data_IF_131779938867
#
_entry.id   IF_131779938867
#
_cell.length_a   1.000
_cell.length_b   1.000
_cell.length_c   1.000
_cell.angle_alpha   90.00
_cell.angle_beta   90.00
_cell.angle_gamma   90.00
#
_symmetry.space_group_name_H-M   'P 1'
#
loop_
_entity.id
_entity.type
_entity.pdbx_description
1 polymer ?
#
# COMPACT_ATOMS: atom_id res chain seq x y z
N UNK A 1 -18.37 18.00 -4.09
CA UNK A 1 -18.37 16.65 -4.98
C UNK A 1 -16.98 16.55 -5.61
N UNK A 2 -16.42 17.43 -6.29
CA UNK A 2 -15.44 17.77 -6.57
C UNK A 2 -13.82 16.64 -6.12
N UNK A 3 -13.78 17.30 -4.61
CA UNK A 3 -12.79 15.80 -4.02
C UNK A 3 -12.96 14.87 -3.91
N UNK A 4 -14.69 14.18 -4.15
CA UNK A 4 -14.80 12.98 -4.38
C UNK A 4 -14.12 12.28 -5.90
N UNK A 5 -14.53 12.48 -6.73
CA UNK A 5 -14.65 12.62 -8.02
C UNK A 5 -13.03 12.71 -8.13
N UNK A 6 -12.38 13.71 -7.79
CA UNK A 6 -10.98 13.46 -7.53
C UNK A 6 -9.96 12.32 -7.18
N UNK A 7 -10.29 11.91 -5.68
CA UNK A 7 -10.10 10.85 -5.10
C UNK A 7 -10.28 9.53 -6.14
N UNK A 8 -11.56 9.31 -6.70
CA UNK A 8 -11.48 8.54 -7.48
C UNK A 8 -10.90 8.32 -8.45
N UNK A 9 -10.71 9.58 -9.04
CA UNK A 9 -9.71 9.65 -10.52
C UNK A 9 -8.27 8.74 -10.29
N UNK A 10 -7.64 9.66 -9.57
CA UNK A 10 -6.65 9.29 -8.47
C UNK A 10 -6.08 7.57 -8.36
N UNK A 11 -7.17 7.41 -7.38
CA UNK A 11 -7.48 5.78 -7.16
C UNK A 11 -7.35 5.02 -7.98
N UNK A 12 -7.90 5.26 -9.25
CA UNK A 12 -7.92 4.10 -10.41
C UNK A 12 -6.32 4.34 -11.66
N UNK A 13 -6.11 5.70 -11.42
CA UNK A 13 -4.84 5.83 -12.46
C UNK A 13 -3.61 5.65 -11.53
N UNK A 14 -3.54 5.79 -10.24
CA UNK A 14 -2.21 4.89 -9.18
C UNK A 14 -2.77 3.46 -9.04
N UNK A 15 -3.96 3.04 -9.11
CA UNK A 15 -3.94 1.63 -9.20
C UNK A 15 -4.01 1.53 -7.38
N UNK A 16 -4.05 2.55 -6.35
CA UNK A 16 -5.07 2.42 -5.05
C UNK A 16 -5.93 1.50 -4.64
N UNK A 17 -6.76 1.06 -5.60
CA UNK A 17 -7.88 0.10 -5.46
C UNK A 17 -7.17 -0.98 -4.80
N UNK A 18 -5.84 -1.22 -5.85
CA UNK A 18 -5.21 -2.87 -5.27
C UNK A 18 -4.86 -3.19 -3.82
N UNK A 19 -4.71 -1.55 -3.20
CA UNK A 19 -4.06 -2.11 -2.10
C UNK A 19 -4.86 -2.11 -1.10
N UNK A 20 -6.28 -1.19 -1.25
CA UNK A 20 -7.79 -0.92 -0.94
C UNK A 20 -8.25 -1.94 -0.64
N UNK A 21 -8.56 -2.77 -1.77
CA UNK A 21 -9.43 -3.74 -2.38
C UNK A 21 -9.53 -5.19 -2.42
N UNK A 22 -8.12 -5.10 -3.69
CA UNK A 22 -7.67 -6.52 -3.75
C UNK A 22 -6.42 -7.06 -2.92
N UNK A 23 -5.65 -6.89 -2.65
CA UNK A 23 -4.09 -7.26 -1.88
C UNK A 23 -4.55 -7.32 -0.21
N UNK A 24 -5.16 -5.94 -0.28
CA UNK A 24 -5.52 -5.50 1.48
C UNK A 24 -3.99 -5.19 2.07
N UNK A 25 -2.80 -5.68 1.53
CA UNK A 25 -1.79 -5.06 2.02
C UNK A 25 -0.74 -4.98 1.19
N UNK A 26 0.08 -3.35 1.38
CA UNK A 26 1.33 -2.42 0.67
C UNK A 26 2.39 -3.85 0.89
N UNK A 27 2.99 -4.62 -0.83
CA UNK A 27 3.64 -5.26 -0.43
C UNK A 27 4.29 -5.67 -1.96
N UNK A 28 5.77 -6.57 -2.48
CA UNK A 28 5.83 -6.38 -3.75
C UNK A 28 4.70 -6.73 -4.96
N UNK A 29 3.86 -8.00 -4.81
CA UNK A 29 2.88 -8.11 -5.18
C UNK A 29 2.21 -6.53 -5.75
N UNK A 30 1.55 -6.07 -4.98
CA UNK A 30 0.83 -4.89 -4.86
C UNK A 30 1.87 -4.12 -5.89
N UNK A 31 2.74 -3.64 -5.49
CA UNK A 31 3.94 -2.71 -6.23
C UNK A 31 3.80 -3.40 -7.54
N UNK A 32 4.34 -4.04 -7.86
CA UNK A 32 4.28 -4.66 -9.64
C UNK A 32 3.13 -4.75 -10.26
N UNK A 33 2.40 -4.96 -9.64
CA UNK A 33 0.57 -4.97 -10.14
C UNK A 33 0.60 -3.57 -10.56
N UNK A 34 0.38 -2.49 -9.73
CA UNK A 34 0.38 -1.10 -9.84
C UNK A 34 1.06 -0.58 -10.98
N UNK A 35 2.94 -1.10 -11.01
CA UNK A 35 3.35 -0.71 -12.04
C UNK A 35 3.07 -0.63 -13.68
N UNK A 36 2.60 -2.67 -13.33
CA UNK A 36 1.96 -3.02 -14.56
C UNK A 36 0.81 -1.92 -15.05
N UNK A 37 -0.31 -2.06 -14.28
CA UNK A 37 -0.94 -1.13 -14.64
C UNK A 37 -0.80 0.51 -15.11
N UNK A 38 -0.14 1.09 -14.30
CA UNK A 38 0.24 2.61 -14.70
C UNK A 38 0.96 2.23 -16.00
N UNK A 39 1.35 1.54 -16.28
CA UNK A 39 2.25 1.30 -17.52
C UNK A 39 1.59 0.85 -18.67
N UNK A 40 0.36 0.15 -18.25
CA UNK A 40 -0.37 -0.25 -19.29
C UNK A 40 -1.33 1.17 -19.96
N UNK A 41 -1.41 1.75 -18.15
CA UNK A 41 -2.48 2.89 -18.90
C UNK A 41 -1.68 3.99 -19.54
N UNK A 42 -0.43 4.42 -19.81
CA UNK A 42 0.70 5.24 -20.09
C UNK A 42 0.85 4.26 -21.58
N UNK A 43 1.21 3.28 -22.09
CA UNK A 43 0.79 2.47 -23.40
C UNK A 43 -0.49 2.56 -24.09
N UNK A 44 -1.31 2.57 -23.63
CA UNK A 44 -2.50 2.70 -24.18
C UNK A 44 -2.48 4.10 -24.81
N UNK A 45 -2.47 4.88 -23.83
CA UNK A 45 -2.64 6.67 -24.08
C UNK A 45 -1.33 7.17 -25.19
N UNK A 46 -0.31 6.51 -25.12
CA UNK A 46 0.32 6.85 -25.75
C UNK A 46 0.15 6.20 -27.66
N UNK A 47 0.08 5.11 -27.19
CA UNK A 47 -0.47 4.53 -28.75
C UNK A 47 -2.23 4.80 -29.34
N UNK A 48 -2.92 5.00 -28.28
CA UNK A 48 -3.95 5.86 -29.30
C UNK A 48 -3.61 7.00 -29.74
N UNK A 49 -3.18 8.11 -29.09
CA UNK A 49 -2.37 9.12 -29.83
C UNK A 49 -2.03 8.61 -30.89
N UNK A 50 -0.61 7.90 -31.20
CA UNK A 50 -0.04 7.82 -32.05
C UNK A 50 -1.03 7.01 -33.11
N UNK A 51 -1.89 5.94 -32.74
CA UNK A 51 -2.58 5.91 -33.92
C UNK A 51 -3.40 7.03 -34.93
N UNK A 52 -3.72 8.18 -34.30
CA UNK A 52 -4.02 8.74 -34.91
C UNK A 52 -3.34 10.42 -35.12
N UNK A 53 -1.88 10.29 -35.22
CA UNK A 53 -0.54 11.56 -35.48
C UNK A 53 -0.20 10.99 -36.05
N UNK A 54 0.57 9.87 -36.37
CA UNK A 54 1.36 8.73 -36.96
C UNK A 54 1.52 7.64 -38.26
N UNK A 55 1.47 8.08 -39.44
CA UNK A 55 1.03 7.32 -40.49
C UNK A 55 2.17 7.19 -40.93
N UNK A 56 2.06 6.40 -41.92
CA UNK A 56 3.50 5.36 -42.93
C UNK A 56 3.98 6.36 -44.08
N UNK A 57 4.87 6.50 -44.65
CA UNK A 57 5.13 7.93 -45.76
C UNK A 57 4.30 7.75 -46.60
N UNK A 58 3.69 6.88 -46.97
CA UNK A 58 2.42 7.38 -48.22
C UNK A 58 1.20 7.04 -47.17
N UNK A 59 1.17 7.60 -46.40
CA UNK A 59 -0.23 8.07 -45.86
C UNK A 59 -1.10 6.54 -45.05
N UNK A 60 -0.59 5.63 -45.28
CA UNK A 60 -1.42 4.32 -44.62
C UNK A 60 -0.98 4.23 -42.99
N UNK A 61 -2.02 3.75 -42.75
CA UNK A 61 -2.20 3.08 -41.92
C UNK A 61 -0.90 2.35 -40.94
N UNK A 62 -0.45 2.17 -39.86
CA UNK A 62 0.51 1.52 -39.25
C UNK A 62 0.17 0.38 -38.09
N UNK A 63 -0.04 -0.56 -38.36
CA UNK A 63 -0.26 -1.98 -37.41
C UNK A 63 0.03 -1.35 -36.10
N UNK A 64 -0.95 -1.66 -35.12
CA UNK A 64 -0.83 -1.69 -33.99
C UNK A 64 0.64 -1.80 -33.32
N UNK A 65 1.01 -2.74 -33.34
CA UNK A 65 2.24 -3.96 -33.14
C UNK A 65 3.39 -3.02 -33.56
N UNK A 66 3.72 -2.42 -34.92
CA UNK A 66 4.49 -1.37 -34.98
C UNK A 66 4.24 -0.58 -34.15
N UNK A 67 3.73 0.34 -33.31
CA UNK A 67 3.60 1.50 -32.77
C UNK A 67 4.18 0.66 -31.44
N UNK A 68 3.65 -0.23 -31.07
CA UNK A 68 4.32 -1.17 -29.45
C UNK A 68 6.02 -1.25 -29.67
N UNK A 69 6.20 -1.69 -30.68
CA UNK A 69 7.48 -2.08 -31.08
C UNK A 69 8.10 -0.74 -30.58
N UNK A 70 8.02 0.33 -31.54
CA UNK A 70 8.50 1.78 -31.91
C UNK A 70 8.89 2.29 -30.30
N UNK A 71 7.11 2.43 -29.29
CA UNK A 71 7.65 2.94 -28.04
C UNK A 71 8.33 1.70 -27.08
N UNK A 72 8.37 0.63 -27.10
CA UNK A 72 8.81 -0.19 -26.20
C UNK A 72 10.58 -0.07 -24.91
N UNK A 73 11.31 0.55 -25.59
CA UNK A 73 11.72 0.81 -24.77
C UNK A 73 11.63 2.71 -23.94
N UNK A 74 10.59 3.26 -24.24
CA UNK A 74 9.96 3.97 -23.56
C UNK A 74 9.26 3.56 -22.55
N UNK A 75 8.43 2.49 -23.02
CA UNK A 75 7.59 1.76 -21.82
C UNK A 75 8.64 1.19 -21.14
N UNK A 76 9.67 0.48 -21.20
CA UNK A 76 10.37 0.09 -19.78
C UNK A 76 10.81 1.14 -19.50
N UNK A 77 11.11 2.02 -19.96
CA UNK A 77 11.53 3.30 -18.82
C UNK A 77 10.66 4.12 -18.20
N UNK A 78 9.49 3.79 -18.29
CA UNK A 78 8.24 4.18 -17.48
C UNK A 78 7.90 3.05 -16.65
N UNK A 79 7.93 1.89 -16.96
CA UNK A 79 7.67 0.68 -15.85
C UNK A 79 8.62 0.77 -15.10
N UNK A 80 10.24 1.07 -15.34
CA UNK A 80 11.46 0.98 -14.25
C UNK A 80 11.46 2.14 -13.00
N UNK A 81 10.49 3.40 -14.26
CA UNK A 81 10.68 4.63 -12.65
C UNK A 81 9.56 4.60 -12.11
N UNK A 82 8.47 4.31 -12.53
CA UNK A 82 7.16 3.62 -11.52
C UNK A 82 7.51 2.72 -10.76
N UNK A 83 7.81 1.66 -11.39
CA UNK A 83 8.39 0.76 -10.21
C UNK A 83 9.34 1.09 -9.02
N UNK A 84 10.57 1.87 -9.58
CA UNK A 84 11.43 2.41 -7.89
C UNK A 84 10.06 3.70 -7.30
N UNK A 85 10.00 4.31 -8.06
CA UNK A 85 9.10 5.02 -7.07
C UNK A 85 8.22 4.38 -6.34
N UNK A 86 7.58 3.26 -6.66
CA UNK A 86 6.22 2.71 -5.76
C UNK A 86 7.00 2.16 -4.57
N UNK A 87 8.18 1.61 -5.18
CA UNK A 87 9.22 0.69 -4.01
C UNK A 87 9.63 1.28 -3.57
N UNK A 88 10.62 2.41 -3.68
CA UNK A 88 11.03 3.55 -2.90
C UNK A 88 9.95 3.71 -1.40
N UNK A 89 9.33 4.68 -1.53
CA UNK A 89 7.61 4.87 -1.13
C UNK A 89 7.27 3.62 0.12
N UNK A 90 7.12 2.38 -1.05
CA UNK A 90 6.77 1.19 0.53
C UNK A 90 8.12 0.89 1.29
N UNK A 91 9.85 1.15 0.75
CA UNK A 91 10.54 1.20 1.56
C UNK A 91 10.84 1.77 2.67
N UNK A 92 10.35 3.67 2.58
CA UNK A 92 10.39 4.09 3.52
C UNK A 92 9.37 3.99 4.61
N UNK A 93 7.76 3.99 3.99
CA UNK A 93 7.00 3.47 4.79
C UNK A 93 6.98 2.51 6.06
N UNK A 94 7.46 1.01 5.38
CA UNK A 94 8.24 -0.05 6.40
C UNK A 94 9.09 0.26 7.58
N UNK A 95 10.33 1.12 6.27
CA UNK A 95 11.62 1.68 7.70
C UNK A 95 11.06 2.00 8.67
N UNK A 96 9.82 3.34 8.40
CA UNK A 96 9.32 3.79 9.58
C UNK A 96 8.65 3.18 10.63
N UNK A 97 7.89 2.40 9.99
CA UNK A 97 7.25 1.39 11.01
C UNK A 97 7.99 0.39 11.58
N UNK A 98 9.37 -0.21 11.04
CA UNK A 98 10.20 -1.19 11.92
C UNK A 98 10.67 -0.01 13.02
N UNK A 99 11.58 1.16 12.40
CA UNK A 99 11.57 1.79 13.33
C UNK A 99 11.11 2.42 15.00
N UNK A 100 9.95 2.54 14.56
CA UNK A 100 9.24 2.96 15.60
C UNK A 100 8.71 1.49 16.87
N UNK A 101 8.62 0.57 15.95
CA UNK A 101 8.23 -0.97 16.50
C UNK A 101 9.39 -0.88 17.16
N UNK A 102 10.78 -0.78 17.26
CA UNK A 102 11.96 -0.37 17.94
C UNK A 102 12.05 0.39 19.00
N UNK A 103 11.83 1.38 18.57
CA UNK A 103 11.39 2.15 19.76
C UNK A 103 10.64 1.90 21.19
N UNK A 104 9.34 1.34 20.57
CA UNK A 104 8.04 0.89 21.47
C UNK A 104 9.20 -0.11 22.16
N UNK A 105 9.73 -1.11 21.72
CA UNK A 105 10.37 -2.55 22.15
C UNK A 105 11.73 -1.74 23.40
N UNK A 106 12.14 -0.43 22.85
CA UNK A 106 13.55 -0.69 23.67
C UNK A 106 12.79 0.13 24.74
N UNK A 107 11.78 0.97 24.86
CA UNK A 107 11.41 1.49 25.95
C UNK A 107 10.41 1.07 26.77
N UNK A 108 9.97 -0.28 26.34
CA UNK A 108 8.85 -1.66 27.06
C UNK A 108 10.09 -2.19 27.75
N UNK A 109 11.24 -2.30 27.46
CA UNK A 109 12.14 -3.18 28.54
C UNK A 109 13.00 -2.35 29.23
N UNK A 110 12.51 -1.01 29.32
CA UNK A 110 13.10 0.06 30.57
C UNK A 110 12.14 -0.14 31.68
N UNK A 111 13.13 -0.12 32.71
CA UNK A 111 12.10 0.14 34.00
C UNK A 111 11.62 1.56 34.14
N UNK A 112 10.17 1.47 34.62
CA UNK A 112 9.63 2.64 35.02
C UNK A 112 9.20 3.44 34.03
N UNK A 113 8.47 2.89 32.83
CA UNK A 113 7.79 2.73 32.08
C UNK A 113 6.47 2.99 32.50
N UNK A 114 5.75 4.53 31.65
CA UNK A 114 4.28 4.86 32.33
C UNK A 114 3.64 3.60 31.37
N UNK A 115 2.80 2.72 31.57
CA UNK A 115 2.02 1.63 30.94
C UNK A 115 0.93 2.73 30.09
N UNK A 116 0.32 4.06 30.51
CA UNK A 116 -0.72 4.42 29.59
C UNK A 116 0.11 5.05 28.27
N UNK A 117 1.65 5.55 28.42
CA UNK A 117 1.77 6.46 27.63
C UNK A 117 2.44 5.56 26.37
N UNK A 118 2.82 4.23 27.25
CA UNK A 118 3.66 2.74 26.12
C UNK A 118 2.05 2.51 25.42
N UNK A 119 0.70 2.28 25.89
CA UNK A 119 -0.03 1.96 25.30
C UNK A 119 -0.57 3.38 24.04
N UNK A 120 -0.72 4.45 24.43
CA UNK A 120 -0.80 5.33 23.68
C UNK A 120 0.01 5.25 21.72
N UNK A 121 1.17 5.05 22.63
CA UNK A 121 2.51 4.75 21.24
C UNK A 121 2.11 3.35 20.45
N UNK A 122 1.68 1.97 21.13
CA UNK A 122 1.12 0.88 20.40
C UNK A 122 0.13 1.21 19.94
N UNK A 123 -1.06 1.75 20.25
CA UNK A 123 -2.44 2.16 19.45
C UNK A 123 -1.24 2.85 18.25
N UNK A 124 -0.64 4.16 18.23
CA UNK A 124 -0.21 5.11 17.40
C UNK A 124 0.02 4.13 16.29
N UNK A 125 1.15 3.22 16.50
CA UNK A 125 1.85 2.41 15.53
C UNK A 125 0.81 1.20 14.83
N UNK A 126 -0.54 0.82 15.59
CA UNK A 126 -1.05 -0.36 14.96
C UNK A 126 -2.26 1.20 14.01
N UNK A 127 -2.16 2.39 14.47
CA UNK A 127 -2.90 3.32 13.42
C UNK A 127 -2.22 3.64 11.79
N UNK A 128 -1.07 3.73 12.06
CA UNK A 128 -0.12 4.42 11.60
C UNK A 128 -0.08 3.01 10.17
N UNK A 129 0.29 2.19 11.22
CA UNK A 129 0.12 0.37 10.28
C UNK A 129 -1.15 0.26 9.19
N UNK A 130 -2.11 0.74 9.87
CA UNK A 130 -3.31 0.51 8.68
C UNK A 130 -3.29 1.61 8.14
N UNK A 131 -2.93 2.77 7.93
CA UNK A 131 -2.70 3.96 7.12
C UNK A 131 -2.09 4.23 6.32
N UNK A 132 -0.88 3.14 6.74
CA UNK A 132 -0.16 2.73 5.13
C UNK A 132 -0.08 1.25 4.49
N UNK A 133 -1.53 0.23 4.80
CA UNK A 133 -1.91 -0.47 4.44
C UNK A 133 -0.74 -1.72 4.45
N UNK A 134 -0.16 -1.52 5.61
CA UNK A 134 0.85 -2.60 6.29
C UNK A 134 0.64 -3.22 7.59
N UNK A 135 -0.71 -3.01 8.10
CA UNK A 135 -1.29 -3.75 9.60
C UNK A 135 -1.41 -5.48 9.24
N UNK A 136 -1.77 -6.16 7.85
CA UNK A 136 -1.76 -7.13 7.47
C UNK A 136 -0.49 -7.77 6.55
N UNK A 137 0.40 -6.81 6.56
CA UNK A 137 1.54 -7.70 6.73
C UNK A 137 2.33 -8.76 7.69
N UNK A 138 2.02 -10.11 6.97
CA UNK A 138 3.00 -10.96 7.87
C UNK A 138 4.21 -10.78 8.80
N UNK A 139 5.04 -9.48 8.50
CA UNK A 139 5.93 -8.69 9.41
C UNK A 139 5.38 -8.52 10.81
N UNK A 140 4.21 -7.82 10.67
CA UNK A 140 3.73 -6.31 11.42
C UNK A 140 2.23 -7.25 12.04
N UNK A 141 1.38 -8.20 11.12
CA UNK A 141 -0.03 -7.95 11.86
C UNK A 141 0.47 -9.17 13.26
N UNK A 142 1.49 -10.49 13.32
CA UNK A 142 1.40 -10.66 15.10
C UNK A 142 1.56 -9.84 15.75
N UNK A 143 2.58 -8.63 15.55
CA UNK A 143 2.70 -7.49 16.48
C UNK A 143 1.24 -6.89 16.90
N UNK A 144 0.86 -6.90 16.12
CA UNK A 144 -0.75 -5.73 16.36
C UNK A 144 -1.87 -6.82 17.04
N UNK A 145 -1.48 -8.18 16.56
CA UNK A 145 -2.72 -8.85 17.05
C UNK A 145 -2.52 -8.98 18.79
N UNK A 146 -0.93 -9.40 18.76
CA UNK A 146 -0.38 -9.20 19.85
C UNK A 146 -1.23 -7.87 21.45
N UNK A 147 -0.55 -6.96 20.71
CA UNK A 147 -1.29 -5.65 20.95
C UNK A 147 -2.31 -5.74 21.35
N UNK A 148 -2.87 -5.92 20.36
CA UNK A 148 -4.87 -6.02 20.31
C UNK A 148 -4.74 -6.65 21.16
N UNK A 149 -4.57 -7.28 21.90
CA UNK A 149 -5.17 -8.00 23.33
C UNK A 149 -5.32 -7.28 24.51
N UNK A 150 -4.22 -6.59 24.59
CA UNK A 150 -4.41 -5.32 25.56
C UNK A 150 -5.54 -4.01 25.59
N UNK A 151 -6.13 -4.24 27.17
CA UNK A 151 -7.71 -2.92 26.93
C UNK A 151 -7.20 -1.80 26.64
N UNK A 152 -5.94 -1.71 27.16
CA UNK A 152 -5.06 -0.10 27.36
C UNK A 152 -4.88 0.47 26.23
N UNK A 153 -4.08 -0.63 25.38
CA UNK A 153 -4.04 0.05 23.97
C UNK A 153 -5.35 0.23 22.96
N UNK A 154 -5.90 -0.86 23.04
CA UNK A 154 -7.77 -0.46 22.47
C UNK A 154 -8.13 0.51 22.82
N UNK A 155 -8.19 1.09 23.89
CA UNK A 155 -8.83 2.08 24.28
C UNK A 155 -7.95 3.49 24.21
N UNK A 156 -6.76 3.26 23.85
CA UNK A 156 -6.09 4.29 23.55
C UNK A 156 -6.25 4.80 22.12
N UNK A 157 -6.07 3.56 21.03
CA UNK A 157 -6.95 3.80 19.67
C UNK A 157 -7.81 4.01 19.51
N UNK A 158 -9.30 3.49 20.11
CA UNK A 158 -10.83 4.28 19.96
C UNK A 158 -11.07 5.72 20.34
N UNK A 159 -9.94 6.26 21.55
CA UNK A 159 -9.88 7.66 21.54
C UNK A 159 -9.36 8.53 20.76
N UNK A 160 -8.31 8.57 20.68
CA UNK A 160 -7.21 8.97 19.63
C UNK A 160 -7.71 8.82 17.74
N UNK A 161 -7.45 7.30 17.36
CA UNK A 161 -8.05 6.98 16.24
C UNK A 161 -9.21 7.48 15.25
N UNK A 162 -9.22 8.28 14.24
CA UNK A 162 -10.58 8.19 13.20
C UNK A 162 -11.00 7.23 13.09
N UNK A 163 -12.45 7.46 12.82
CA UNK A 163 -13.17 6.27 13.15
C UNK A 163 -13.58 5.03 13.92
N UNK A 164 -12.83 5.68 15.69
CA UNK A 164 -13.58 4.95 16.70
C UNK A 164 -13.40 3.33 16.73
N UNK A 165 -14.38 2.95 17.73
CA UNK A 165 -14.44 1.76 17.75
C UNK A 165 -14.82 0.43 16.34
N UNK A 166 -15.56 1.04 15.80
CA UNK A 166 -16.21 0.31 14.44
C UNK A 166 -14.62 0.26 13.60
N UNK A 167 -13.77 0.80 13.10
CA UNK A 167 -12.31 0.93 12.79
C UNK A 167 -11.45 -0.22 13.49
N UNK A 168 -11.33 -0.25 14.86
CA UNK A 168 -10.94 -0.94 15.00
C UNK A 168 -10.99 -2.61 15.28
N UNK A 169 -12.53 -2.60 15.49
CA UNK A 169 -13.15 -3.90 15.42
C UNK A 169 -12.82 -4.66 13.69
N UNK A 170 -12.86 -3.84 12.88
CA UNK A 170 -12.97 -4.12 11.62
C UNK A 170 -11.24 -4.54 11.02
N UNK A 171 -10.62 -3.49 11.80
CA UNK A 171 -8.82 -4.22 11.76
C UNK A 171 -8.58 -5.38 12.13
N UNK A 172 -9.08 -5.33 13.67
CA UNK A 172 -8.62 -6.99 14.59
C UNK A 172 -9.38 -7.88 13.76
N UNK A 173 -10.65 -8.00 12.84
CA UNK A 173 -10.59 -9.02 11.99
C UNK A 173 -10.02 -9.29 10.66
N UNK A 174 -9.62 -8.20 10.11
CA UNK A 174 -8.22 -8.66 9.27
C UNK A 174 -7.32 -8.95 9.52
N UNK A 175 -6.84 -8.32 10.78
CA UNK A 175 -5.20 -8.61 11.09
C UNK A 175 -5.36 -10.06 11.31
N UNK A 176 -6.44 -10.87 12.40
CA UNK A 176 -6.78 -12.24 12.52
C UNK A 176 -6.43 -12.96 11.54
N UNK A 177 -7.39 -12.45 10.78
CA UNK A 177 -7.31 -13.45 9.52
C UNK A 177 -5.98 -13.99 8.37
N UNK A 178 -5.35 -12.24 8.21
CA UNK A 178 -3.81 -12.84 7.91
C UNK A 178 -3.03 -13.50 8.77
N UNK A 179 -3.12 -13.45 9.86
CA UNK A 179 -2.01 -14.08 10.99
C UNK A 179 -2.51 -15.43 10.64
N UNK A 180 -3.47 -15.89 10.84
CA UNK A 180 -4.09 -17.44 10.63
C UNK A 180 -3.93 -17.90 9.00
N UNK A 181 -3.63 -17.02 7.85
CA UNK A 181 -3.20 -17.44 6.84
C UNK A 181 -1.61 -17.48 6.54
N UNK A 182 -0.71 -16.44 6.69
CA UNK A 182 0.50 -16.81 7.11
C UNK A 182 0.70 -17.87 8.20
N UNK A 183 0.13 -18.27 9.10
CA UNK A 183 0.46 -19.29 10.21
C UNK A 183 0.00 -20.52 9.02
N UNK A 184 -1.16 -20.94 8.56
CA UNK A 184 -1.01 -22.05 7.40
C UNK A 184 -0.04 -22.29 6.07
N UNK A 185 0.59 -21.39 5.81
CA UNK A 185 1.68 -21.53 4.89
C UNK A 185 3.26 -21.88 5.67
N UNK A 186 3.37 -21.87 7.04
CA UNK A 186 4.12 -23.05 7.36
C UNK A 186 3.81 -24.37 8.43
N UNK A 187 2.69 -24.33 8.22
CA UNK A 187 2.14 -25.91 8.71
C UNK A 187 2.81 -26.81 7.33
#
# INVERSE_FOLDING_TARGET
MTAKIWGFIVGLISGEWVVTRCLKTNGGDAILFRTCWVTLLVAVAVVGIRLHWVHAPNGDKIAVTRHLLDVGGWLSAVFGGVYLALYARFSSQWTYLASLYNQIKQTEATAGVNSAVLASWKAGFIEDAENLHLACKSSFAPVIKAWGTDAAVASAFVSYAPGSASRWKKLQTRVKAAVDKTAERYK
#
